data_IF_397570213465
#
_entry.id   IF_397570213465
#
_cell.length_a   1.000
_cell.length_b   1.000
_cell.length_c   1.000
_cell.angle_alpha   90.00
_cell.angle_beta   90.00
_cell.angle_gamma   90.00
#
_symmetry.space_group_name_H-M   'P 1'
#
loop_
_entity.id
_entity.type
_entity.pdbx_description
1 polymer ?
#
# COMPACT_ATOMS: atom_id res chain seq x y z
N UNK A 1 -4.58 -20.03 18.46
CA UNK A 1 -3.42 -18.88 17.23
C UNK A 1 -3.73 -19.36 16.05
N UNK A 2 -3.80 -20.62 15.53
CA UNK A 2 -4.58 -20.72 13.83
C UNK A 2 -5.42 -19.96 13.33
N UNK A 3 -6.47 -20.09 14.07
CA UNK A 3 -7.55 -19.54 13.57
C UNK A 3 -7.36 -18.09 13.63
N UNK A 4 -7.05 -16.97 14.47
CA UNK A 4 -6.99 -15.67 14.17
C UNK A 4 -6.37 -15.24 13.48
N UNK A 5 -4.95 -15.82 13.27
CA UNK A 5 -3.76 -15.40 11.92
C UNK A 5 -4.78 -16.13 10.58
N UNK A 6 -5.11 -16.93 10.39
CA UNK A 6 -5.77 -16.94 9.53
C UNK A 6 -7.13 -16.08 9.05
N UNK A 7 -7.98 -15.67 10.00
CA UNK A 7 -8.37 -14.59 9.77
C UNK A 7 -8.32 -13.17 10.12
N UNK A 8 -6.92 -12.66 10.02
CA UNK A 8 -6.29 -11.82 9.90
C UNK A 8 -6.46 -11.81 8.36
N UNK A 9 -5.90 -12.65 7.81
CA UNK A 9 -5.06 -12.93 7.03
C UNK A 9 -6.38 -12.68 5.64
N UNK A 10 -7.37 -13.76 5.79
CA UNK A 10 -8.43 -13.56 4.90
C UNK A 10 -8.99 -12.61 4.79
N UNK A 11 -9.41 -11.66 5.99
CA UNK A 11 -9.17 -10.32 6.28
C UNK A 11 -8.56 -9.46 5.29
N UNK A 12 -7.44 -9.10 5.40
CA UNK A 12 -6.27 -8.45 4.24
C UNK A 12 -6.74 -8.91 2.96
N UNK A 13 -6.82 -9.90 2.66
CA UNK A 13 -7.15 -10.83 1.26
C UNK A 13 -8.49 -10.12 0.73
N UNK A 14 -9.27 -9.78 1.78
CA UNK A 14 -10.52 -9.38 1.26
C UNK A 14 -10.68 -8.05 0.60
N UNK A 15 -9.40 -6.83 1.58
CA UNK A 15 -9.34 -6.31 1.36
C UNK A 15 -8.81 -5.51 -0.46
N UNK A 16 -7.89 -6.59 -0.84
CA UNK A 16 -7.35 -6.62 -1.65
C UNK A 16 -8.50 -6.81 -3.18
N UNK A 17 -8.89 -8.18 -2.95
CA UNK A 17 -9.36 -8.83 -3.52
C UNK A 17 -10.58 -8.24 -4.97
N UNK A 18 -11.87 -7.68 -3.93
CA UNK A 18 -12.71 -6.57 -4.95
C UNK A 18 -11.74 -5.58 -5.94
N UNK A 19 -10.64 -5.13 -5.43
CA UNK A 19 -9.82 -4.15 -6.16
C UNK A 19 -8.52 -5.00 -7.37
N UNK A 20 -8.68 -5.93 -7.99
CA UNK A 20 -8.12 -6.29 -8.60
C UNK A 20 -8.49 -6.27 -9.63
N UNK A 21 -9.73 -5.58 -10.56
CA UNK A 21 -9.54 -4.82 -11.62
C UNK A 21 -9.10 -3.54 -11.76
N UNK A 22 -8.52 -2.85 -10.68
CA UNK A 22 -7.33 -1.97 -10.86
C UNK A 22 -6.57 -2.24 -10.92
N UNK A 23 -5.98 -3.64 -10.24
CA UNK A 23 -4.71 -4.31 -10.67
C UNK A 23 -4.22 -4.72 -12.04
N UNK A 24 -5.45 -4.96 -12.60
CA UNK A 24 -5.58 -5.74 -13.97
C UNK A 24 -5.50 -4.32 -14.66
N UNK A 25 -5.81 -3.62 -14.84
CA UNK A 25 -5.34 -2.01 -15.58
C UNK A 25 -4.42 -1.36 -15.38
N UNK A 26 -3.62 -1.66 -14.29
CA UNK A 26 -2.32 -1.16 -13.79
C UNK A 26 -1.58 -1.90 -14.84
N UNK A 27 -1.59 -3.46 -14.56
CA UNK A 27 -0.92 -4.53 -14.90
C UNK A 27 -0.76 -4.38 -16.86
N UNK A 28 -2.14 -3.92 -17.53
CA UNK A 28 -2.43 -3.40 -18.71
C UNK A 28 -1.44 -2.17 -19.24
N UNK A 29 -1.78 -0.99 -18.21
CA UNK A 29 -0.68 -0.13 -18.50
C UNK A 29 0.41 -0.14 -18.70
N UNK A 30 0.82 -0.86 -17.50
CA UNK A 30 2.65 -0.91 -17.39
C UNK A 30 2.84 -2.15 -18.94
N UNK A 31 2.20 -3.02 -19.09
CA UNK A 31 2.91 -3.95 -19.80
C UNK A 31 2.43 -3.48 -21.17
N UNK A 32 1.89 -2.72 -22.00
CA UNK A 32 1.59 -1.78 -23.15
C UNK A 32 2.72 -0.27 -23.27
N UNK A 33 2.68 0.99 -22.39
CA UNK A 33 2.68 1.92 -22.33
C UNK A 33 4.61 2.52 -21.48
N UNK A 34 4.81 1.74 -21.16
CA UNK A 34 6.36 2.07 -20.45
C UNK A 34 7.25 1.76 -20.95
N UNK A 35 8.42 2.13 -21.46
CA UNK A 35 9.87 1.96 -21.86
C UNK A 35 10.11 0.77 -22.97
N UNK A 36 9.60 -0.52 -21.93
CA UNK A 36 9.53 -1.84 -22.04
C UNK A 36 8.50 -2.71 -22.55
N UNK A 37 7.62 -1.50 -22.50
CA UNK A 37 6.00 -2.14 -23.07
C UNK A 37 6.32 -2.13 -24.05
N UNK A 38 4.59 -3.19 -24.92
CA UNK A 38 4.53 -3.46 -26.34
C UNK A 38 4.14 -2.30 -27.40
N UNK A 39 3.64 -1.07 -26.89
CA UNK A 39 3.32 -0.48 -27.27
C UNK A 39 3.90 1.04 -26.54
N UNK A 40 5.43 1.33 -25.96
CA UNK A 40 5.56 2.53 -25.87
C UNK A 40 5.54 3.85 -25.89
N UNK A 41 4.85 4.65 -24.70
CA UNK A 41 4.07 5.91 -25.06
C UNK A 41 4.32 6.92 -23.50
N UNK A 42 5.06 7.78 -24.00
CA UNK A 42 5.63 8.28 -22.89
C UNK A 42 4.31 9.15 -22.17
N UNK A 43 3.63 9.62 -22.57
CA UNK A 43 2.03 10.43 -22.16
C UNK A 43 1.36 9.32 -21.29
N UNK A 44 1.11 8.23 -21.98
CA UNK A 44 0.25 7.09 -21.37
C UNK A 44 0.68 6.87 -20.07
N UNK A 45 2.17 6.58 -20.45
CA UNK A 45 2.73 5.67 -19.25
C UNK A 45 2.83 6.61 -17.93
N UNK A 46 2.94 8.29 -17.90
CA UNK A 46 2.91 8.80 -17.34
C UNK A 46 1.66 8.61 -15.85
N UNK A 47 0.58 7.92 -16.55
CA UNK A 47 -0.37 7.10 -15.23
C UNK A 47 -0.26 6.09 -14.30
N UNK A 48 1.05 5.56 -14.80
CA UNK A 48 2.04 4.10 -14.35
C UNK A 48 1.46 4.45 -12.48
N UNK A 49 2.82 5.38 -12.52
CA UNK A 49 3.00 5.66 -10.92
C UNK A 49 1.92 6.38 -10.23
N UNK A 50 0.72 7.20 -10.83
CA UNK A 50 -0.02 7.66 -10.39
C UNK A 50 -1.26 6.86 -9.82
N UNK A 51 -1.30 5.21 -10.71
CA UNK A 51 -2.31 4.28 -10.11
C UNK A 51 -1.77 3.62 -9.39
N UNK A 52 -0.37 3.53 -9.10
CA UNK A 52 0.16 2.26 -8.44
C UNK A 52 0.26 3.14 -6.76
N UNK A 53 0.89 4.60 -6.69
CA UNK A 53 0.82 4.87 -5.95
C UNK A 53 0.01 5.95 -5.17
N UNK A 54 -1.16 6.17 -5.61
CA UNK A 54 -2.27 6.97 -5.24
C UNK A 54 -3.32 5.47 -5.23
N UNK A 55 -4.31 5.16 -6.71
CA UNK A 55 -5.52 4.45 -6.52
C UNK A 55 -5.43 3.34 -6.38
N UNK A 56 -4.07 2.14 -5.87
CA UNK A 56 -4.56 0.74 -5.41
C UNK A 56 -4.65 1.81 -4.16
N UNK A 57 -3.66 2.16 -3.60
CA UNK A 57 -3.83 2.16 -2.01
C UNK A 57 -5.10 3.11 -1.22
N UNK A 58 -5.43 3.97 -2.19
CA UNK A 58 -6.69 4.30 -2.16
C UNK A 58 -7.67 3.48 -2.03
N UNK A 59 -7.98 2.62 -3.12
CA UNK A 59 -8.48 1.62 -3.09
C UNK A 59 -8.53 0.41 -1.73
N UNK A 60 -7.50 -0.34 -1.79
CA UNK A 60 -7.21 -0.61 -0.71
C UNK A 60 -8.40 -0.20 1.05
N UNK A 61 -7.85 0.52 0.95
CA UNK A 61 -7.85 1.80 1.88
C UNK A 61 -9.70 1.72 2.30
N UNK A 62 -10.04 2.14 1.32
CA UNK A 62 -11.22 2.49 0.97
C UNK A 62 -12.21 1.37 1.03
N UNK A 63 -11.99 0.10 0.85
CA UNK A 63 -12.55 -1.37 0.94
C UNK A 63 -12.40 -2.00 2.28
N UNK A 64 -11.32 -1.48 2.75
CA UNK A 64 -11.22 -1.96 4.80
C UNK A 64 -11.92 -1.41 5.23
N UNK A 65 -12.21 0.11 5.20
CA UNK A 65 -13.00 1.43 5.93
C UNK A 65 -14.56 0.75 5.78
N UNK A 66 -14.63 0.12 4.29
CA UNK A 66 -16.34 0.03 4.35
C UNK A 66 -16.41 -1.37 4.88
N UNK A 67 -15.65 -2.50 4.97
CA UNK A 67 -15.82 -3.75 5.73
C UNK A 67 -16.13 -3.29 7.19
N UNK A 68 -15.49 -2.35 7.73
CA UNK A 68 -15.68 -1.85 9.26
C UNK A 68 -16.88 -0.89 9.50
N UNK A 69 -16.93 -0.11 8.51
CA UNK A 69 -17.85 1.11 8.79
C UNK A 69 -18.62 1.70 8.09
N UNK A 70 -18.98 0.76 6.96
CA UNK A 70 -20.05 0.82 6.15
C UNK A 70 -19.45 2.17 4.86
N UNK A 71 -20.46 2.57 4.24
CA UNK A 71 -20.07 3.35 3.08
C UNK A 71 -19.42 4.88 3.99
N UNK A 72 -19.32 5.26 4.80
CA UNK A 72 -18.99 6.73 5.38
C UNK A 72 -17.50 6.04 6.13
N UNK A 73 -17.55 4.77 6.49
CA UNK A 73 -15.81 4.19 6.51
C UNK A 73 -15.08 4.23 5.17
N UNK A 74 -15.97 3.85 3.88
CA UNK A 74 -14.78 3.75 3.00
C UNK A 74 -14.84 5.57 2.55
N UNK A 75 -15.04 6.51 2.92
CA UNK A 75 -14.86 7.80 2.37
C UNK A 75 -13.64 8.01 3.79
N UNK A 76 -13.98 7.82 4.64
CA UNK A 76 -12.96 8.05 5.88
C UNK A 76 -11.49 7.67 5.79
N UNK A 77 -11.33 6.24 5.53
CA UNK A 77 -10.62 5.60 5.27
C UNK A 77 -9.99 6.07 3.62
N UNK A 78 -10.32 6.46 2.48
CA UNK A 78 -9.95 7.10 1.21
C UNK A 78 -8.85 8.45 1.72
N UNK A 79 -9.78 8.86 2.79
CA UNK A 79 -8.99 10.40 2.80
C UNK A 79 -7.97 10.19 3.78
N UNK A 80 -7.97 9.24 5.06
CA UNK A 80 -6.85 9.03 5.76
C UNK A 80 -5.70 8.38 4.96
N UNK A 81 -6.18 7.46 4.03
CA UNK A 81 -4.48 7.17 3.92
C UNK A 81 -3.65 8.00 2.46
N UNK A 82 -4.16 8.87 1.95
CA UNK A 82 -3.52 10.28 1.81
C UNK A 82 -2.36 10.62 2.38
N UNK A 83 -2.79 10.65 4.24
CA UNK A 83 -1.97 10.91 4.73
C UNK A 83 -0.62 10.48 4.82
N UNK A 84 -1.09 9.33 5.01
CA UNK A 84 -0.11 7.86 4.66
C UNK A 84 1.40 8.16 3.58
N UNK A 85 0.19 8.02 2.23
CA UNK A 85 0.98 7.96 0.73
C UNK A 85 2.15 9.36 1.30
N UNK A 86 1.76 10.78 1.63
CA UNK A 86 2.00 11.80 1.75
C UNK A 86 3.04 11.73 2.33
N UNK A 87 3.46 11.06 3.46
CA UNK A 87 4.13 10.70 4.79
C UNK A 87 5.73 10.35 3.83
N UNK A 88 5.83 10.01 2.36
CA UNK A 88 6.88 9.21 1.95
C UNK A 88 6.08 8.72 0.18
N UNK A 89 6.21 9.51 -0.54
CA UNK A 89 5.69 8.89 -1.97
C UNK A 89 6.59 7.98 -3.06
N UNK A 90 7.87 7.62 -2.20
CA UNK A 90 8.77 6.97 -3.02
C UNK A 90 8.47 5.71 -2.27
N UNK A 91 7.60 5.13 -1.54
CA UNK A 91 7.09 4.11 -0.82
C UNK A 91 5.44 3.81 -1.48
N UNK A 92 5.79 2.79 -2.02
CA UNK A 92 4.02 2.64 -2.03
C UNK A 92 3.29 1.47 -0.78
N UNK A 93 2.48 2.78 -0.28
CA UNK A 93 1.99 2.34 1.20
C UNK A 93 0.65 1.48 1.32
N UNK A 94 1.24 0.53 0.92
CA UNK A 94 -0.11 -0.77 0.52
C UNK A 94 -0.35 -1.34 2.12
N UNK A 95 0.85 -1.47 2.69
CA UNK A 95 0.73 -2.21 4.20
C UNK A 95 0.07 -1.02 5.00
N UNK A 96 0.42 0.28 4.70
CA UNK A 96 -0.21 1.68 5.17
C UNK A 96 -1.93 1.41 5.21
N UNK A 97 -2.04 1.67 3.90
CA UNK A 97 -3.57 1.38 3.33
C UNK A 97 -4.22 0.33 4.30
N UNK A 98 -3.48 -1.19 4.67
CA UNK A 98 -3.88 -2.12 4.91
C UNK A 98 -4.56 -1.95 6.48
N UNK A 99 -4.09 -1.10 7.31
CA UNK A 99 -3.65 -0.80 8.47
C UNK A 99 -4.78 0.62 8.68
N UNK A 100 -4.51 1.32 8.21
CA UNK A 100 -5.33 2.89 7.98
C UNK A 100 -6.53 2.66 7.67
N UNK A 101 -6.92 1.70 7.11
CA UNK A 101 -8.53 1.36 6.12
C UNK A 101 -9.50 1.20 7.53
N UNK A 102 -9.56 -0.17 7.99
CA UNK A 102 -9.81 -0.35 8.81
C UNK A 102 -10.42 0.51 10.22
N UNK A 103 -8.83 1.37 10.53
CA UNK A 103 -8.98 2.08 11.68
C UNK A 103 -10.02 3.36 11.12
N UNK A 104 -9.97 3.77 10.27
CA UNK A 104 -10.94 4.80 9.79
C UNK A 104 -12.55 4.32 9.75
N UNK A 105 -12.64 3.47 9.12
CA UNK A 105 -14.13 2.57 9.48
C UNK A 105 -13.86 2.40 10.51
N UNK A 106 -13.12 2.08 11.87
CA UNK A 106 -13.56 1.60 13.17
C UNK A 106 -14.01 3.23 13.79
N UNK A 107 -13.17 4.17 13.55
CA UNK A 107 -13.39 5.37 14.26
C UNK A 107 -14.64 6.33 13.51
N UNK A 108 -15.48 5.88 12.54
CA UNK A 108 -16.78 6.54 12.12
C UNK A 108 -17.61 5.65 12.87
N UNK A 109 -17.63 4.64 12.47
CA UNK A 109 -18.42 3.44 13.06
C UNK A 109 -18.78 3.75 14.33
N UNK A 110 -17.82 3.97 15.30
CA UNK A 110 -17.84 3.89 16.72
C UNK A 110 -18.48 5.38 16.91
N UNK A 111 -18.31 7.08 16.40
CA UNK A 111 -19.27 8.00 16.04
C UNK A 111 -20.34 7.47 16.11
N UNK A 112 -20.52 6.69 15.10
CA UNK A 112 -22.21 6.80 14.38
C UNK A 112 -22.53 6.11 15.33
N UNK A 113 -22.38 5.13 15.95
CA UNK A 113 -23.15 4.20 17.29
C UNK A 113 -23.28 5.07 18.50
N UNK A 114 -22.76 6.43 18.95
CA UNK A 114 -22.76 7.18 19.78
C UNK A 114 -23.66 8.19 19.02
N UNK A 115 -23.90 8.68 17.99
CA UNK A 115 -24.57 9.86 17.54
C UNK A 115 -26.31 8.87 17.07
N UNK A 116 -26.66 7.93 17.29
CA UNK A 116 -27.43 7.21 16.97
C UNK A 116 -28.47 7.80 17.75
N UNK A 117 -30.00 7.73 17.40
CA UNK A 117 -31.18 8.29 19.05
C UNK A 117 -30.32 9.85 19.02
N UNK A 118 -29.20 10.16 18.79
CA UNK A 118 -28.78 11.82 19.02
C UNK A 118 -28.75 12.89 18.02
N UNK A 119 -29.40 12.50 17.05
CA UNK A 119 -29.42 13.61 15.70
C UNK A 119 -30.41 13.95 15.84
N UNK A 120 -30.40 15.68 15.48
CA UNK A 120 -31.68 16.26 15.46
C UNK A 120 -32.23 16.15 14.21
N UNK A 121 -33.18 16.24 13.93
CA UNK A 121 -34.09 16.29 12.41
C UNK A 121 -33.64 17.47 11.98
N UNK A 122 -33.56 16.54 10.32
CA UNK A 122 -32.72 17.77 9.34
C UNK A 122 -31.73 18.08 9.26
N UNK A 123 -30.54 18.00 10.47
CA UNK A 123 -29.32 17.96 10.40
C UNK A 123 -28.42 16.39 9.93
N UNK A 124 -29.20 15.53 9.97
CA UNK A 124 -28.59 13.91 10.26
C UNK A 124 -27.37 13.97 8.67
N UNK A 125 -27.66 14.63 7.21
CA UNK A 125 -26.72 14.77 6.75
C UNK A 125 -25.66 15.73 6.99
N UNK A 126 -25.73 16.71 7.51
CA UNK A 126 -24.87 17.65 8.08
C UNK A 126 -23.85 17.14 8.85
N UNK A 127 -24.33 16.58 9.77
CA UNK A 127 -23.63 15.97 10.97
C UNK A 127 -23.13 14.57 10.14
N UNK A 128 -23.20 13.64 9.60
CA UNK A 128 -22.79 12.45 8.59
C UNK A 128 -21.62 12.82 7.69
N UNK A 129 -21.54 13.87 6.84
CA UNK A 129 -20.98 14.06 5.90
C UNK A 129 -19.72 15.26 7.01
N UNK A 130 -20.21 16.36 7.63
CA UNK A 130 -18.89 16.46 8.45
C UNK A 130 -18.45 16.00 9.44
N UNK A 131 -18.78 14.51 10.19
CA UNK A 131 -18.27 14.23 10.96
C UNK A 131 -17.05 13.17 9.93
N UNK A 132 -17.09 12.57 9.03
CA UNK A 132 -16.62 12.12 8.36
C UNK A 132 -15.63 12.92 7.17
N UNK A 133 -15.69 14.10 7.12
CA UNK A 133 -14.47 15.37 6.64
C UNK A 133 -13.61 15.18 7.87
N UNK A 134 -14.50 15.70 8.99
CA UNK A 134 -13.54 16.11 10.66
C UNK A 134 -12.68 14.85 10.59
N UNK A 135 -13.24 13.40 10.87
CA UNK A 135 -12.24 11.98 11.42
C UNK A 135 -11.51 11.83 10.37
N UNK A 136 -11.90 12.02 8.67
CA UNK A 136 -10.75 11.85 7.88
C UNK A 136 -9.59 12.53 7.66
N UNK A 137 -9.70 14.57 7.82
CA UNK A 137 -8.37 15.24 8.24
C UNK A 137 -7.90 14.85 9.50
N UNK A 138 -8.76 14.19 10.67
CA UNK A 138 -8.08 13.97 11.95
C UNK A 138 -6.82 12.77 11.45
N UNK A 139 -8.05 11.71 10.95
CA UNK A 139 -6.68 10.66 10.46
C UNK A 139 -5.55 10.69 9.63
N UNK A 140 -5.73 11.28 8.62
CA UNK A 140 -4.94 12.02 7.58
C UNK A 140 -3.76 12.37 8.37
N UNK A 141 -3.54 13.36 9.04
CA UNK A 141 -2.68 14.11 9.75
C UNK A 141 -2.38 13.05 10.68
N UNK A 142 -2.79 12.22 11.21
CA UNK A 142 -2.10 11.08 12.14
C UNK A 142 -1.49 10.32 11.42
N UNK A 143 -2.28 9.74 10.17
CA UNK A 143 -1.43 9.07 9.55
C UNK A 143 -0.09 9.16 8.37
N UNK A 144 0.01 10.74 8.54
CA UNK A 144 1.01 11.34 8.18
C UNK A 144 2.57 11.37 9.13
N UNK A 145 2.04 11.56 10.14
CA UNK A 145 3.04 12.09 11.39
C UNK A 145 3.46 10.54 12.16
N UNK A 146 2.82 9.54 12.08
CA UNK A 146 2.84 8.18 12.59
C UNK A 146 2.96 6.62 12.28
N UNK A 147 1.76 7.14 10.90
CA UNK A 147 2.01 5.78 10.30
C UNK A 147 3.07 5.34 8.63
N UNK A 148 3.02 6.60 8.47
CA UNK A 148 4.10 6.93 7.29
C UNK A 148 5.21 6.53 7.58
N UNK A 149 5.70 7.52 8.66
CA UNK A 149 7.49 7.05 9.25
C UNK A 149 7.57 5.30 10.04
N UNK A 150 6.85 4.85 10.46
CA UNK A 150 6.17 3.35 11.06
C UNK A 150 6.38 2.75 9.98
N UNK A 151 5.91 2.85 8.50
CA UNK A 151 6.42 2.12 7.22
C UNK A 151 7.56 1.92 6.81
N UNK A 152 8.30 3.31 7.18
CA UNK A 152 9.39 3.44 6.44
C UNK A 152 10.84 3.27 7.09
N UNK A 153 10.24 3.12 8.58
CA UNK A 153 11.17 2.70 9.76
C UNK A 153 11.04 0.90 9.65
N UNK A 154 10.24 0.09 9.34
CA UNK A 154 10.08 -1.23 8.85
C UNK A 154 10.88 -1.41 7.89
N UNK A 155 10.66 -0.40 6.41
CA UNK A 155 10.89 -0.67 5.47
C UNK A 155 12.96 -0.65 5.62
N UNK A 156 13.42 0.44 6.71
CA UNK A 156 14.60 0.38 6.48
C UNK A 156 15.76 -0.90 7.69
N UNK A 157 14.12 -1.44 8.24
CA UNK A 157 14.96 -2.54 9.19
C UNK A 157 14.89 -3.65 8.18
N UNK A 158 14.19 -3.88 7.43
CA UNK A 158 14.27 -4.85 6.01
C UNK A 158 15.27 -4.70 5.12
N UNK A 159 15.79 -3.24 4.82
CA UNK A 159 16.93 -2.82 4.12
C UNK A 159 18.08 -3.75 4.92
N UNK A 160 17.84 -3.00 5.98
CA UNK A 160 19.87 -3.37 6.88
C UNK A 160 19.71 -4.45 7.17
N UNK A 161 18.66 -5.76 7.26
CA UNK A 161 18.48 -6.77 7.13
C UNK A 161 19.11 -7.79 6.01
N UNK A 162 18.31 -7.25 4.84
CA UNK A 162 19.09 -7.86 3.62
C UNK A 162 20.40 -7.78 3.35
N UNK A 163 21.01 -6.30 3.43
CA UNK A 163 22.31 -5.43 3.21
C UNK A 163 23.24 -6.50 4.32
N UNK A 164 23.40 -6.99 5.25
CA UNK A 164 24.27 -8.40 6.13
C UNK A 164 24.31 -9.26 5.51
N UNK A 165 22.69 -9.46 5.23
CA UNK A 165 23.12 -10.88 4.40
C UNK A 165 23.54 -11.29 2.70
N UNK A 166 23.63 -9.84 2.39
CA UNK A 166 24.62 -9.65 1.02
C UNK A 166 25.72 -9.36 1.30
N UNK A 167 26.12 -8.65 2.20
CA UNK A 167 27.79 -8.48 2.57
C UNK A 167 28.60 -10.17 3.25
N UNK A 168 27.73 -10.70 3.62
CA UNK A 168 27.98 -12.27 4.26
C UNK A 168 27.79 -13.38 3.11
N UNK A 169 27.59 -12.95 1.96
CA UNK A 169 26.69 -13.33 0.82
C UNK A 169 26.01 -14.53 1.11
N UNK A 170 25.14 -14.48 1.70
CA UNK A 170 23.61 -15.44 2.50
C UNK A 170 22.84 -14.68 1.45
N UNK A 171 22.96 -14.52 0.38
CA UNK A 171 21.80 -14.16 -0.43
C UNK A 171 20.62 -15.22 -0.71
N UNK A 172 20.83 -16.88 -0.89
CA UNK A 172 19.73 -17.43 -0.60
C UNK A 172 18.85 -17.40 0.74
N UNK A 173 19.30 -16.72 1.81
CA UNK A 173 18.52 -16.38 3.25
C UNK A 173 17.93 -15.04 2.44
N UNK A 174 18.12 -14.32 1.86
CA UNK A 174 17.23 -13.14 1.57
C UNK A 174 15.82 -13.35 1.25
N UNK A 175 15.64 -14.82 0.67
CA UNK A 175 14.03 -15.15 0.37
C UNK A 175 13.14 -15.07 1.53
N UNK A 176 14.05 -16.11 3.12
CA UNK A 176 13.27 -15.93 3.78
C UNK A 176 12.66 -14.74 4.54
N UNK A 177 12.82 -13.41 4.00
CA UNK A 177 12.59 -12.25 4.15
C UNK A 177 11.90 -11.32 3.46
N UNK A 178 12.05 -11.98 1.94
CA UNK A 178 11.12 -11.07 0.74
C UNK A 178 9.83 -11.94 0.97
N UNK A 179 10.21 -13.39 0.80
CA UNK A 179 8.70 -13.63 0.60
C UNK A 179 7.65 -13.51 1.90
N UNK A 180 7.53 -13.43 3.01
CA UNK A 180 6.77 -13.09 4.09
C UNK A 180 6.16 -11.57 3.71
N UNK A 181 7.68 -10.77 3.00
CA UNK A 181 7.21 -9.00 3.29
C UNK A 181 6.16 -8.88 1.52
N UNK A 182 6.46 -9.98 0.49
CA UNK A 182 5.45 -9.74 -0.72
C UNK A 182 3.86 -10.21 -0.39
N UNK A 183 3.74 -10.99 0.64
CA UNK A 183 2.83 -10.90 1.21
C UNK A 183 1.81 -10.19 1.58
N UNK A 184 2.84 -9.38 2.22
CA UNK A 184 2.49 -8.44 2.74
C UNK A 184 2.21 -7.27 1.95
N UNK A 185 2.41 -7.33 0.41
CA UNK A 185 2.59 -5.98 -0.44
C UNK A 185 3.71 -5.23 -0.44
N UNK A 186 4.42 -5.93 0.21
CA UNK A 186 6.19 -4.13 0.32
C UNK A 186 7.10 -4.83 -0.62
N UNK A 187 6.22 -5.69 -1.77
CA UNK A 187 7.44 -5.81 -3.11
C UNK A 187 7.94 -4.56 -3.63
N UNK A 188 6.97 -3.59 -3.64
CA UNK A 188 7.57 -2.12 -4.42
C UNK A 188 8.46 -1.49 -3.14
N UNK A 189 8.33 -1.38 -2.24
CA UNK A 189 8.46 -0.79 -0.89
C UNK A 189 9.74 -1.53 -0.90
N UNK A 190 10.31 -2.90 -1.23
CA UNK A 190 11.52 -4.03 -1.09
C UNK A 190 12.37 -3.71 -2.60
N UNK A 191 11.72 -3.68 -3.70
CA UNK A 191 12.10 -3.37 -4.93
C UNK A 191 12.74 -2.13 -5.07
N UNK A 192 12.14 -0.89 -4.73
CA UNK A 192 12.48 0.54 -5.24
C UNK A 192 13.02 1.02 -3.85
N UNK A 193 12.37 0.71 -2.60
CA UNK A 193 13.62 1.35 -1.57
C UNK A 193 14.81 0.31 -0.88
N UNK A 194 15.11 -0.91 -1.74
CA UNK A 194 16.10 -1.82 -1.14
C UNK A 194 17.10 -1.80 -2.32
N UNK A 195 16.27 -2.85 -3.16
CA UNK A 195 16.81 -3.73 -4.25
C UNK A 195 17.50 -2.70 -5.48
N UNK A 196 16.81 -1.74 -5.70
CA UNK A 196 17.38 -0.41 -6.83
C UNK A 196 17.84 0.26 -6.40
N UNK A 197 18.38 1.10 -4.98
CA UNK A 197 19.72 1.86 -4.73
C UNK A 197 20.78 0.86 -4.73
N UNK A 198 20.65 -0.15 -4.02
CA UNK A 198 22.10 -1.44 -4.04
C UNK A 198 22.38 -1.47 -5.46
N UNK A 199 21.31 -2.25 -6.30
CA UNK A 199 21.84 -2.66 -7.35
C UNK A 199 22.22 -1.52 -7.95
N UNK A 200 21.46 -0.20 -8.28
CA UNK A 200 22.45 1.20 -8.89
C UNK A 200 23.49 1.14 -8.45
N UNK A 201 23.85 1.23 -7.30
CA UNK A 201 25.23 1.60 -6.67
C UNK A 201 26.02 0.64 -6.86
N UNK A 202 25.82 -0.97 -7.37
CA UNK A 202 26.93 -1.90 -7.38
C UNK A 202 26.69 -2.27 -9.19
N UNK A 203 25.90 -1.69 -9.87
CA UNK A 203 25.93 -1.34 -11.23
C UNK A 203 26.86 -0.07 -12.03
N UNK A 204 26.59 0.61 -10.79
CA UNK A 204 27.93 2.15 -11.13
C UNK A 204 29.54 1.70 -11.21
N UNK A 205 29.59 0.50 -10.33
CA UNK A 205 30.95 0.18 -9.28
C UNK A 205 31.29 -0.84 -10.56
N UNK A 206 30.60 -1.95 -11.03
CA UNK A 206 31.03 -3.17 -11.31
C UNK A 206 30.51 -3.37 -13.01
N UNK A 207 29.74 -2.59 -13.41
CA UNK A 207 28.98 -2.77 -14.22
C UNK A 207 27.47 -3.64 -14.33
N UNK A 208 27.01 -4.34 -13.25
CA UNK A 208 25.97 -5.11 -13.00
C UNK A 208 25.62 -5.68 -11.49
N UNK A 209 24.68 -5.44 -10.98
CA UNK A 209 24.38 -6.51 -9.94
C UNK A 209 22.79 -7.39 -10.11
N UNK A 210 23.50 -8.42 -9.10
CA UNK A 210 22.70 -9.80 -8.87
C UNK A 210 21.30 -8.99 -8.03
N UNK A 211 21.15 -7.99 -7.79
CA UNK A 211 19.81 -7.48 -7.27
C UNK A 211 18.80 -7.18 -7.82
N UNK A 212 19.39 -6.77 -9.21
CA UNK A 212 17.87 -6.60 -9.88
C UNK A 212 17.26 -7.82 -10.45
N UNK A 213 17.45 -8.78 -10.09
CA UNK A 213 17.21 -10.40 -10.20
C UNK A 213 16.24 -11.64 -9.09
N UNK A 214 16.81 -10.61 -7.90
CA UNK A 214 16.44 -11.22 -6.22
C UNK A 214 14.85 -10.44 -6.13
N UNK A 215 14.28 -9.88 -6.99
CA UNK A 215 12.80 -9.52 -7.22
C UNK A 215 12.63 -8.71 -8.34
N UNK A 216 13.04 -9.26 -9.74
CA UNK A 216 12.58 -9.39 -10.68
C UNK A 216 10.59 -9.70 -10.83
N UNK A 217 10.32 -8.55 -10.42
CA UNK A 217 8.54 -8.43 -10.23
C UNK A 217 8.34 -9.07 -12.21
N UNK A 218 7.77 -10.28 -12.24
CA UNK A 218 7.72 -10.90 -13.82
C UNK A 218 6.16 -10.21 -14.05
N UNK A 219 6.24 -9.30 -14.72
CA UNK A 219 5.13 -9.04 -15.20
C UNK A 219 4.02 -10.57 -15.70
N UNK A 220 2.88 -10.74 -15.71
CA UNK A 220 1.54 -11.67 -15.60
C UNK A 220 2.27 -12.96 -16.35
N UNK A 221 2.94 -13.75 -15.28
CA UNK A 221 3.35 -15.14 -16.05
C UNK A 221 4.00 -15.39 -17.22
N UNK A 222 4.93 -14.95 -17.55
CA UNK A 222 5.79 -15.09 -18.51
C UNK A 222 7.31 -15.89 -17.83
N UNK A 223 7.93 -14.85 -16.87
CA UNK A 223 9.26 -15.26 -16.35
C UNK A 223 10.13 -15.57 -17.51
N UNK A 224 10.33 -14.83 -18.28
CA UNK A 224 11.09 -14.14 -19.27
C UNK A 224 11.65 -12.85 -19.06
#
# INVERSE_FOLDING_TARGET
>A
MKNKVQQFGKFLSAMVMPNIGALIAFGFLAALFIDTGWIPNKEFSSMVSPMLTYLIPILIAATGGKMVGGDRGRVVAAIAVIGAIMSNTEITMLMAAMLVGPLGGFCIKKFDEIMDGHMPAGFEMLINNFSVGIFGLILALISYIAIGPLMSGILAVLTAGVNVLVEHSLLPLVAVFIEPAKVLFLNNAINHGVFTPIATGQAEEFGKSIMYMLEANPGPGLGV
#
